data_IF_768626245415
#
_entry.id   IF_768626245415
#
_cell.length_a   1.000
_cell.length_b   1.000
_cell.length_c   1.000
_cell.angle_alpha   90.00
_cell.angle_beta   90.00
_cell.angle_gamma   90.00
#
_symmetry.space_group_name_H-M   'P 1'
#
loop_
_entity.id
_entity.type
_entity.pdbx_description
1 polymer ?
#
# COMPACT_ATOMS: atom_id res chain seq x y z
N UNK A 1 5.23 1.61 -4.09
CA UNK A 1 5.35 0.29 -3.56
C UNK A 1 3.93 -0.59 -4.31
N UNK A 2 4.03 -0.96 -5.80
CA UNK A 2 2.80 -1.27 -6.38
C UNK A 2 2.05 -2.63 -5.63
N UNK A 3 2.79 -3.24 -5.20
CA UNK A 3 2.40 -4.41 -4.78
C UNK A 3 2.03 -4.66 -2.68
N UNK A 4 2.76 -3.38 -2.24
CA UNK A 4 2.29 -3.35 -0.93
C UNK A 4 3.57 -4.48 -0.20
N UNK A 5 4.82 -4.74 -0.59
CA UNK A 5 5.58 -5.83 -0.41
C UNK A 5 7.16 -5.46 -0.25
N UNK A 6 6.95 -4.12 -0.07
CA UNK A 6 8.42 -3.42 0.58
C UNK A 6 8.74 -3.86 2.51
N UNK A 7 9.70 -3.88 2.52
CA UNK A 7 10.46 -3.63 4.20
C UNK A 7 10.79 -2.16 3.96
N UNK A 8 11.38 -2.12 4.90
CA UNK A 8 12.12 -1.00 5.40
C UNK A 8 13.53 -0.42 4.35
N UNK A 9 14.21 -1.63 4.43
CA UNK A 9 15.36 -1.86 3.26
C UNK A 9 15.05 -1.54 2.19
N UNK A 10 13.97 -2.52 1.53
CA UNK A 10 14.10 -1.82 0.21
C UNK A 10 13.60 -0.10 0.07
N UNK A 11 12.75 0.28 0.44
CA UNK A 11 12.56 1.75 0.41
C UNK A 11 13.83 2.62 0.85
N UNK A 12 15.03 2.65 2.00
CA UNK A 12 16.19 2.95 2.00
C UNK A 12 16.69 2.64 0.44
N UNK A 13 16.90 1.86 0.01
CA UNK A 13 18.00 0.84 -1.38
C UNK A 13 17.31 2.00 -2.34
N UNK A 14 16.05 1.83 -2.53
CA UNK A 14 15.00 2.22 -3.59
C UNK A 14 15.18 3.91 -3.53
N UNK A 15 15.22 4.55 -2.45
CA UNK A 15 15.17 6.11 -2.10
C UNK A 15 16.60 6.83 -2.48
N UNK A 16 17.48 5.86 -1.92
CA UNK A 16 19.18 5.98 -2.26
C UNK A 16 19.17 6.08 -3.90
N UNK A 17 18.56 5.10 -4.78
CA UNK A 17 19.37 4.80 -5.92
C UNK A 17 18.31 6.12 -6.70
N UNK A 18 17.37 6.49 -6.19
CA UNK A 18 16.47 7.57 -6.97
C UNK A 18 17.04 8.96 -6.50
N UNK A 19 17.35 8.87 -5.52
CA UNK A 19 17.49 10.41 -4.80
C UNK A 19 18.95 10.72 -5.30
N UNK A 20 19.99 9.89 -5.64
CA UNK A 20 21.13 9.79 -6.48
C UNK A 20 21.06 10.59 -8.02
N UNK A 21 20.15 10.02 -8.78
CA UNK A 21 19.83 10.28 -10.08
C UNK A 21 18.94 11.44 -10.65
N UNK A 22 18.58 11.81 -9.50
CA UNK A 22 17.79 13.19 -9.46
C UNK A 22 17.95 14.32 -8.87
N UNK A 23 17.65 15.80 -9.83
CA UNK A 23 18.38 16.88 -9.66
C UNK A 23 17.75 17.53 -8.32
N UNK A 24 18.43 17.84 -7.42
CA UNK A 24 18.00 18.09 -6.35
C UNK A 24 16.96 18.93 -5.97
N UNK A 25 16.26 19.92 -7.42
CA UNK A 25 15.17 20.45 -7.40
C UNK A 25 13.44 19.41 -7.37
N UNK A 26 14.06 18.45 -8.05
CA UNK A 26 12.98 17.07 -8.40
C UNK A 26 12.51 17.00 -6.94
N UNK A 27 11.12 16.86 -6.79
CA UNK A 27 10.08 16.57 -5.82
C UNK A 27 10.12 14.33 -6.04
N UNK A 28 10.00 13.87 -5.13
CA UNK A 28 10.40 12.48 -5.06
C UNK A 28 8.71 12.25 -4.36
N UNK A 29 8.10 11.66 -5.02
CA UNK A 29 6.86 10.98 -4.27
C UNK A 29 6.53 9.26 -3.95
N UNK A 30 6.29 9.42 -2.75
CA UNK A 30 6.21 8.08 -2.38
C UNK A 30 4.71 7.58 -1.96
N UNK A 31 3.87 6.58 -2.78
CA UNK A 31 2.69 5.75 -2.97
C UNK A 31 3.27 4.26 -2.44
N UNK A 32 2.60 3.81 -1.29
CA UNK A 32 2.33 2.81 -0.74
C UNK A 32 1.09 1.97 -0.46
N UNK A 33 0.69 0.88 -1.27
CA UNK A 33 -0.46 0.01 -0.76
C UNK A 33 0.00 -0.60 0.65
N UNK A 34 -1.04 -1.06 1.14
CA UNK A 34 -1.23 -1.90 2.63
C UNK A 34 -1.37 -3.39 2.69
N UNK A 35 -0.81 -3.95 1.80
CA UNK A 35 -1.19 -5.62 2.09
C UNK A 35 -0.02 -6.21 3.14
N UNK A 36 1.01 -5.61 3.35
CA UNK A 36 1.90 -6.35 4.20
C UNK A 36 1.70 -5.34 5.73
N UNK A 37 0.39 -4.57 5.11
CA UNK A 37 0.63 -3.52 6.65
C UNK A 37 1.37 -2.19 7.00
N UNK A 38 2.36 -2.52 6.33
CA UNK A 38 3.64 -1.77 6.39
C UNK A 38 3.82 -0.16 5.72
N UNK A 39 2.39 0.39 4.88
CA UNK A 39 2.50 1.43 4.17
C UNK A 39 2.64 2.51 5.43
N UNK A 40 1.98 2.51 6.39
CA UNK A 40 2.28 4.14 6.99
C UNK A 40 3.41 3.61 7.85
N UNK A 41 3.84 3.01 8.29
CA UNK A 41 5.51 2.98 8.49
C UNK A 41 6.35 3.47 8.23
N UNK A 42 6.42 2.91 6.66
CA UNK A 42 7.00 3.18 5.36
C UNK A 42 6.65 4.89 5.07
N UNK A 43 5.86 5.04 5.07
CA UNK A 43 5.41 6.28 4.40
C UNK A 43 6.18 7.35 5.58
N UNK A 44 5.94 6.85 6.84
CA UNK A 44 7.06 7.83 7.74
C UNK A 44 8.44 7.81 7.97
N UNK A 45 9.05 6.61 7.57
CA UNK A 45 10.38 6.25 7.99
C UNK A 45 10.82 7.31 6.26
N UNK A 46 9.97 7.29 4.98
CA UNK A 46 10.05 8.17 4.12
C UNK A 46 10.05 9.72 4.24
N UNK A 47 9.48 9.66 4.92
CA UNK A 47 9.36 11.62 5.42
C UNK A 47 10.27 11.39 6.84
N UNK A 48 10.93 11.03 7.63
CA UNK A 48 11.65 10.66 8.83
C UNK A 48 13.40 11.00 7.23
N UNK A 49 13.36 10.11 6.44
CA UNK A 49 14.51 10.18 5.79
C UNK A 49 14.96 10.80 5.05
N UNK A 50 13.77 12.09 4.96
CA UNK A 50 14.12 13.14 3.78
C UNK A 50 13.78 14.53 4.35
N UNK A 51 13.39 14.59 5.41
CA UNK A 51 13.02 15.66 6.30
C UNK A 51 14.24 16.68 6.19
N UNK A 52 13.82 17.80 6.17
CA UNK A 52 15.19 18.82 5.86
C UNK A 52 16.14 18.45 4.70
N UNK A 53 16.12 17.46 3.71
CA UNK A 53 17.08 17.23 2.59
C UNK A 53 16.29 17.54 1.35
N UNK A 54 15.06 16.76 1.28
CA UNK A 54 14.39 16.80 -0.13
C UNK A 54 13.09 17.29 0.52
N UNK A 55 12.17 18.33 -0.69
CA UNK A 55 11.20 18.03 -0.85
C UNK A 55 10.37 17.02 -1.28
N UNK A 56 9.50 16.35 -0.45
CA UNK A 56 8.81 15.00 -1.11
C UNK A 56 7.20 15.08 -0.76
N UNK A 57 6.71 14.39 -1.48
CA UNK A 57 5.56 13.76 -1.43
C UNK A 57 5.05 12.31 -0.80
N UNK A 58 4.00 12.61 -0.14
CA UNK A 58 3.45 11.25 0.56
C UNK A 58 2.12 10.91 -0.05
N UNK A 59 1.81 9.75 -1.06
CA UNK A 59 0.55 9.54 -1.48
C UNK A 59 -0.43 8.90 -0.07
N UNK A 60 -1.82 9.16 0.45
CA UNK A 60 -2.79 9.01 1.42
C UNK A 60 -4.00 8.97 0.93
N UNK A 61 -4.66 8.04 1.40
CA UNK A 61 -6.18 7.78 1.16
C UNK A 61 -6.69 8.17 2.50
N UNK A 62 -8.21 8.81 2.45
CA UNK A 62 -8.82 8.78 3.92
C UNK A 62 -8.74 7.66 4.05
N UNK A 63 -9.20 6.86 5.33
CA UNK A 63 -9.18 5.66 5.53
C UNK A 63 -8.59 4.61 5.13
N UNK A 64 -7.28 4.73 4.63
CA UNK A 64 -6.63 3.75 3.53
C UNK A 64 -7.28 3.42 2.44
N UNK A 65 -8.40 4.15 1.92
CA UNK A 65 -9.28 4.06 0.69
C UNK A 65 -8.60 3.08 -0.46
N UNK A 66 -8.80 2.20 -0.51
CA UNK A 66 -7.74 1.85 -1.84
C UNK A 66 -8.17 0.34 -2.50
N UNK A 67 -8.14 -0.45 -3.71
CA UNK A 67 -7.73 -1.97 -3.76
C UNK A 67 -6.94 -2.46 -2.69
N UNK A 68 -7.80 -4.06 -2.44
CA UNK A 68 -6.96 -4.67 -1.74
C UNK A 68 -6.79 -4.40 -0.54
N UNK A 69 -5.79 -4.44 0.19
CA UNK A 69 -5.61 -3.91 1.54
C UNK A 69 -5.52 -2.65 1.73
N UNK A 70 -5.42 -1.53 0.59
CA UNK A 70 -5.86 -0.11 0.61
C UNK A 70 -4.48 0.71 0.55
N UNK A 71 -4.52 1.81 0.96
CA UNK A 71 -3.18 2.61 0.77
C UNK A 71 -2.65 3.02 2.27
N UNK A 72 -2.14 3.93 2.12
CA UNK A 72 -1.93 4.58 3.80
C UNK A 72 -2.97 5.72 3.91
N UNK A 73 -3.21 5.22 5.37
CA UNK A 73 -4.34 6.12 5.87
C UNK A 73 -3.85 8.12 5.75
N UNK A 74 -4.33 8.45 5.37
CA UNK A 74 -4.12 9.87 5.53
C UNK A 74 -4.39 10.25 6.91
N UNK A 75 -5.09 10.17 7.54
CA UNK A 75 -5.25 10.46 9.04
C UNK A 75 -4.04 10.18 9.81
N UNK A 76 -3.49 8.55 9.83
CA UNK A 76 -2.44 8.38 10.37
C UNK A 76 -0.79 9.13 9.91
N UNK A 77 -1.13 9.66 8.90
CA UNK A 77 0.14 10.55 8.22
C UNK A 77 -0.01 11.93 8.67
N UNK A 78 -1.22 12.09 9.00
CA UNK A 78 -1.66 14.07 9.44
C UNK A 78 -1.17 13.84 10.77
N UNK A 79 -1.28 13.01 11.73
CA UNK A 79 -1.35 13.07 12.86
C UNK A 79 -0.02 12.90 12.85
N UNK A 80 1.14 11.77 12.36
CA UNK A 80 2.27 12.06 12.41
C UNK A 80 2.85 13.04 12.00
N UNK A 81 2.73 14.08 11.61
CA UNK A 81 3.56 15.06 10.86
C UNK A 81 2.97 16.44 11.94
N UNK A 82 1.63 16.25 13.05
CA UNK A 82 1.35 17.17 13.63
C UNK A 82 2.00 17.08 14.83
N UNK A 83 2.38 15.50 15.45
CA UNK A 83 2.83 15.47 16.27
C UNK A 83 4.49 15.38 16.71
N UNK A 84 4.97 14.68 15.33
CA UNK A 84 6.68 14.72 15.35
C UNK A 84 7.04 15.84 14.68
N UNK A 85 6.21 16.72 13.49
CA UNK A 85 7.11 17.80 12.90
C UNK A 85 6.53 18.58 13.04
N UNK A 86 5.51 19.25 14.10
CA UNK A 86 4.68 20.40 14.57
C UNK A 86 3.93 21.01 12.59
N UNK A 87 3.77 20.33 11.98
CA UNK A 87 2.47 20.67 10.73
C UNK A 87 1.24 21.20 11.27
N UNK A 88 0.61 21.91 10.99
CA UNK A 88 -0.52 22.29 11.51
C UNK A 88 -1.23 21.95 10.31
N UNK A 89 -2.22 20.50 10.69
CA UNK A 89 -3.24 20.09 9.78
C UNK A 89 -4.57 20.01 11.01
N UNK A 90 -5.64 20.09 10.28
CA UNK A 90 -7.17 20.48 11.12
C UNK A 90 -7.70 18.89 11.25
N UNK A 91 -7.44 18.58 12.37
CA UNK A 91 -7.30 16.73 12.71
C UNK A 91 -9.09 16.86 12.68
N UNK A 92 -9.64 17.67 13.01
CA UNK A 92 -11.18 17.69 13.25
C UNK A 92 -11.70 17.72 12.35
N UNK A 93 -11.82 18.43 11.27
CA UNK A 93 -11.70 18.56 9.88
C UNK A 93 -11.84 17.16 9.34
N UNK A 94 -10.43 16.25 9.49
CA UNK A 94 -10.31 15.21 9.04
C UNK A 94 -11.05 14.01 9.71
N UNK A 95 -11.22 13.95 10.89
CA UNK A 95 -12.57 13.30 11.61
C UNK A 95 -13.83 13.11 10.80
N UNK A 96 -14.69 14.57 10.70
CA UNK A 96 -15.31 15.02 10.52
C UNK A 96 -15.76 14.61 8.98
N UNK A 97 -14.91 14.14 8.09
CA UNK A 97 -15.09 13.87 6.79
C UNK A 97 -15.47 12.25 6.96
N UNK A 98 -14.17 11.62 8.22
CA UNK A 98 -14.47 10.26 8.04
C UNK A 98 -15.67 9.63 8.80
N UNK A 99 -16.30 10.63 9.31
CA UNK A 99 -17.62 10.07 10.12
C UNK A 99 -18.70 10.28 9.14
N UNK A 100 -18.93 11.44 8.36
CA UNK A 100 -19.61 11.51 7.79
C UNK A 100 -19.70 10.99 5.94
N UNK A 101 -18.85 10.68 5.82
CA UNK A 101 -18.34 9.67 4.44
C UNK A 101 -18.00 8.58 4.39
N UNK A 102 -16.92 7.72 4.93
CA UNK A 102 -16.30 6.55 4.79
C UNK A 102 -17.18 5.80 5.15
N UNK A 103 -18.35 5.87 6.48
CA UNK A 103 -19.06 4.71 6.49
C UNK A 103 -20.01 4.00 5.32
N UNK A 104 -20.49 5.14 4.91
CA UNK A 104 -21.39 4.99 3.56
C UNK A 104 -20.32 4.22 2.19
N UNK A 105 -19.24 5.15 2.03
CA UNK A 105 -18.27 3.95 1.07
C UNK A 105 -18.10 3.01 1.45
N UNK A 106 -17.59 2.26 2.69
CA UNK A 106 -17.53 1.22 2.86
C UNK A 106 -18.50 0.24 2.83
N UNK A 107 -19.62 0.75 3.07
CA UNK A 107 -20.51 -0.06 2.96
C UNK A 107 -20.74 -0.90 1.47
N UNK A 108 -20.81 0.14 0.54
CA UNK A 108 -20.50 -0.47 -0.87
C UNK A 108 -19.26 -1.04 -1.48
N UNK A 109 -17.90 -1.06 -1.15
CA UNK A 109 -16.84 -1.23 -1.25
C UNK A 109 -15.89 -1.47 0.32
N UNK A 110 -15.18 -2.59 0.31
CA UNK A 110 -14.45 -3.26 1.34
C UNK A 110 -12.93 -3.41 0.65
N UNK A 111 -12.26 -2.62 1.92
CA UNK A 111 -10.68 -2.60 1.62
C UNK A 111 -10.20 -2.81 3.28
N UNK A 112 -9.05 -2.75 3.15
CA UNK A 112 -8.65 -3.44 4.12
C UNK A 112 -7.96 -4.81 4.29
N UNK A 113 -6.96 -5.25 5.07
CA UNK A 113 -6.48 -6.36 6.01
C UNK A 113 -7.51 -7.94 5.79
N UNK A 114 -6.74 -8.32 4.51
CA UNK A 114 -7.32 -9.80 4.65
C UNK A 114 -5.76 -10.88 4.09
N UNK A 115 -5.78 -11.94 4.75
CA UNK A 115 -5.61 -13.00 4.50
C UNK A 115 -4.91 -13.17 3.15
N UNK A 116 -5.97 -13.35 1.89
CA UNK A 116 -5.45 -13.10 0.41
C UNK A 116 -4.33 -12.14 -0.14
N UNK A 117 -4.88 -10.95 0.66
CA UNK A 117 -4.09 -9.45 -0.15
C UNK A 117 -2.50 -9.91 1.03
N UNK A 118 -2.69 -9.91 1.78
CA UNK A 118 -1.37 -10.51 2.59
C UNK A 118 -0.18 -11.47 1.97
N UNK A 119 -1.28 -12.48 1.47
CA UNK A 119 -0.71 -13.25 0.66
C UNK A 119 0.06 -12.80 -0.98
N UNK A 120 -0.72 -11.58 -1.08
CA UNK A 120 -0.44 -11.14 -2.39
C UNK A 120 0.96 -10.26 -2.28
N UNK A 121 0.90 -9.60 -0.86
CA UNK A 121 1.99 -9.07 -0.71
C UNK A 121 3.77 -9.90 -0.77
N UNK A 122 3.06 -10.87 0.08
CA UNK A 122 4.52 -11.99 0.39
C UNK A 122 4.75 -12.19 -1.10
N UNK A 123 4.33 -12.20 -2.06
CA UNK A 123 4.95 -12.66 -2.88
C UNK A 123 5.09 -11.71 -4.19
N UNK A 124 5.13 -10.31 -3.73
CA UNK A 124 5.09 -9.63 -4.88
C UNK A 124 4.26 -9.76 -5.90
N UNK A 125 2.50 -9.87 -5.81
CA UNK A 125 1.74 -10.23 -6.86
C UNK A 125 0.73 -9.08 -7.04
N UNK A 126 -0.19 -9.22 -7.99
CA UNK A 126 -0.83 -8.33 -8.21
C UNK A 126 -1.81 -8.58 -7.75
N UNK A 127 -2.94 -7.44 -6.99
CA UNK A 127 -3.85 -7.87 -6.07
C UNK A 127 -5.26 -8.69 -6.90
N UNK A 128 -5.41 -8.19 -7.99
CA UNK A 128 -6.35 -8.66 -9.07
C UNK A 128 -6.22 -10.51 -8.96
N UNK A 129 -4.95 -10.81 -8.80
CA UNK A 129 -4.40 -12.44 -8.58
C UNK A 129 -5.64 -12.95 -7.74
N UNK A 130 -5.51 -12.30 -6.53
CA UNK A 130 -5.56 -13.02 -5.46
C UNK A 130 -7.15 -12.85 -5.05
N UNK A 131 -7.75 -11.37 -5.45
CA UNK A 131 -9.17 -11.24 -5.79
C UNK A 131 -9.83 -12.26 -6.52
N UNK A 132 -9.47 -12.16 -7.83
CA UNK A 132 -9.62 -13.61 -8.64
C UNK A 132 -10.32 -14.53 -8.26
N UNK A 133 -8.81 -15.40 -7.46
CA UNK A 133 -8.78 -16.50 -6.75
C UNK A 133 -10.07 -17.06 -5.30
N UNK A 134 -10.52 -15.97 -4.88
CA UNK A 134 -10.78 -15.27 -3.56
C UNK A 134 -12.79 -15.39 -3.83
N UNK A 135 -12.92 -15.47 -5.07
CA UNK A 135 -14.11 -15.73 -5.80
C UNK A 135 -14.67 -17.18 -6.04
N UNK A 136 -13.83 -17.96 -5.99
CA UNK A 136 -13.74 -19.61 -6.10
C UNK A 136 -13.77 -20.21 -4.72
N UNK A 137 -15.19 -20.25 -4.09
CA UNK A 137 -15.37 -21.07 -2.87
C UNK A 137 -14.76 -22.48 -2.54
N UNK A 138 -13.79 -22.75 -3.20
CA UNK A 138 -13.05 -23.92 -3.46
C UNK A 138 -11.65 -23.73 -3.28
N UNK A 139 -11.15 -22.96 -2.89
CA UNK A 139 -9.97 -21.99 -3.09
C UNK A 139 -9.87 -21.54 -1.65
N UNK A 140 -9.12 -21.88 -0.96
CA UNK A 140 -8.83 -21.31 0.71
C UNK A 140 -7.23 -20.95 0.69
N UNK A 141 -6.95 -20.00 1.55
CA UNK A 141 -5.56 -19.06 1.67
C UNK A 141 -4.36 -20.25 1.17
N UNK A 142 -3.81 -21.38 1.66
CA UNK A 142 -3.33 -21.93 1.40
C UNK A 142 -2.94 -22.19 -0.13
N UNK A 143 -4.14 -22.80 -0.55
CA UNK A 143 -4.17 -22.84 -2.10
C UNK A 143 -3.41 -21.48 -2.70
N UNK A 144 -4.35 -20.24 -2.63
CA UNK A 144 -3.84 -19.32 -3.62
C UNK A 144 -2.37 -19.09 -2.87
N UNK A 145 -1.20 -19.26 -1.54
CA UNK A 145 -0.62 -19.31 -1.79
C UNK A 145 0.53 -20.15 -3.06
N UNK A 146 0.07 -21.74 -2.81
CA UNK A 146 0.35 -22.65 -3.28
C UNK A 146 0.30 -22.21 -5.06
N UNK A 147 -0.69 -21.62 -5.51
CA UNK A 147 -0.32 -21.11 -6.66
C UNK A 147 0.06 -20.13 -7.23
N UNK A 148 0.32 -18.83 -6.42
CA UNK A 148 1.20 -17.78 -6.43
C UNK A 148 2.60 -18.28 -6.55
N UNK A 149 3.17 -19.49 -5.92
CA UNK A 149 4.34 -20.31 -5.77
C UNK A 149 4.44 -20.46 -7.09
N UNK A 150 3.63 -21.18 -7.59
CA UNK A 150 4.00 -22.15 -8.99
C UNK A 150 4.11 -20.89 -10.34
N UNK A 151 3.36 -20.05 -9.96
CA UNK A 151 3.34 -19.00 -10.95
C UNK A 151 4.32 -18.27 -10.86
N UNK A 152 5.47 -17.86 -11.89
CA UNK A 152 6.63 -17.56 -11.79
C UNK A 152 6.34 -16.22 -11.48
N UNK A 153 7.56 -15.78 -10.94
CA UNK A 153 7.68 -14.06 -10.28
C UNK A 153 7.31 -12.94 -11.34
N UNK A 154 7.67 -13.13 -12.96
CA UNK A 154 7.28 -11.99 -13.49
C UNK A 154 5.91 -12.30 -13.88
N UNK A 155 5.32 -13.29 -13.86
CA UNK A 155 3.87 -13.74 -14.15
C UNK A 155 2.63 -13.07 -13.19
N UNK A 156 3.27 -12.88 -11.75
CA UNK A 156 1.73 -12.87 -10.80
C UNK A 156 2.05 -11.40 -10.35
N UNK A 157 3.22 -10.66 -11.27
CA UNK A 157 2.83 -9.38 -10.78
C UNK A 157 2.19 -8.86 -12.25
N UNK A 158 1.52 -9.46 -13.00
CA UNK A 158 0.33 -9.10 -13.93
C UNK A 158 -0.65 -10.01 -13.63
N UNK A 159 -1.99 -9.82 -14.26
CA UNK A 159 -2.88 -10.65 -14.16
C UNK A 159 -3.27 -11.46 -15.22
N UNK A 160 -3.45 -12.95 -15.67
CA UNK A 160 -3.48 -13.94 -16.41
C UNK A 160 -4.64 -15.03 -15.46
N UNK A 161 -5.91 -14.81 -15.58
CA UNK A 161 -6.63 -15.36 -15.23
C UNK A 161 -6.77 -16.79 -15.99
N UNK A 162 -6.75 -16.94 -17.28
CA UNK A 162 -6.34 -18.55 -17.68
C UNK A 162 -4.52 -19.05 -17.44
N UNK A 163 -3.92 -18.21 -16.62
CA UNK A 163 -2.79 -19.40 -16.36
C UNK A 163 -2.53 -19.55 -15.24
N UNK A 164 -3.15 -18.22 -14.00
CA UNK A 164 -4.13 -18.98 -12.42
C UNK A 164 -5.30 -20.49 -12.79
N UNK A 165 -5.98 -20.81 -14.04
CA UNK A 165 -6.92 -21.65 -13.78
C UNK A 165 -5.93 -22.62 -14.24
N UNK A 166 -5.18 -23.17 -15.06
CA UNK A 166 -4.19 -24.15 -15.34
C UNK A 166 -3.35 -24.55 -14.25
N UNK A 167 -2.69 -23.49 -13.22
CA UNK A 167 -1.87 -23.86 -12.17
C UNK A 167 -2.52 -24.55 -11.24
#
# INVERSE_FOLDING_TARGET
DTFGSMFQEDLHRVFEIVNHNLIPTCRVGFHSHNNMQLSNALSQEFIRMTYGKRKVVVDGTISGMGRGAGNTPTELIAQYMVSQLSYNYDMDALLDIIDSYMDNIKSRCSWGYSTPYFIAGCYGAHVNNVAYLTKKNSIRSKDIRYILNKVGADSRKRYDYDLLERT
#
